data_IF_428580589234
#
_entry.id   IF_428580589234
#
_cell.length_a   1.000
_cell.length_b   1.000
_cell.length_c   1.000
_cell.angle_alpha   90.00
_cell.angle_beta   90.00
_cell.angle_gamma   90.00
#
_symmetry.space_group_name_H-M   'P 1'
#
loop_
_entity.id
_entity.type
_entity.pdbx_description
1 polymer ?
#
# COMPACT_ATOMS: atom_id res chain seq x y z
N UNK A 1 -3.14 -3.18 -30.44
CA UNK A 1 -3.81 -3.48 -28.76
C UNK A 1 -2.64 -4.40 -27.84
N UNK A 2 -3.05 -5.59 -29.04
CA UNK A 2 -2.40 -6.59 -28.37
C UNK A 2 -0.53 -6.36 -28.28
N UNK A 3 -0.06 -6.29 -29.74
CA UNK A 3 1.44 -5.90 -29.44
C UNK A 3 1.62 -5.01 -28.29
N UNK A 4 1.49 -3.93 -28.30
CA UNK A 4 1.51 -2.93 -27.36
C UNK A 4 1.63 -3.71 -25.93
N UNK A 5 0.70 -4.69 -25.61
CA UNK A 5 0.67 -5.01 -24.50
C UNK A 5 1.83 -6.17 -24.07
N UNK A 6 2.17 -6.56 -24.96
CA UNK A 6 3.57 -7.17 -25.23
C UNK A 6 5.08 -7.56 -25.47
N UNK A 7 4.99 -5.91 -25.94
CA UNK A 7 6.14 -5.65 -26.40
C UNK A 7 7.08 -4.22 -25.41
N UNK A 8 6.17 -3.67 -24.64
CA UNK A 8 6.91 -2.85 -23.80
C UNK A 8 6.12 -3.44 -22.55
N UNK A 9 7.05 -3.01 -21.49
CA UNK A 9 7.09 -3.33 -19.84
C UNK A 9 6.58 -2.04 -19.34
N UNK A 10 5.45 -2.00 -17.90
CA UNK A 10 5.39 -1.33 -17.41
C UNK A 10 6.46 -0.66 -16.77
N UNK A 11 7.32 0.60 -16.48
CA UNK A 11 7.85 1.37 -16.10
C UNK A 11 7.73 1.87 -14.70
N UNK A 12 8.78 1.33 -14.06
CA UNK A 12 8.78 1.62 -12.50
C UNK A 12 9.63 2.83 -12.62
N UNK A 13 9.23 3.98 -11.71
CA UNK A 13 9.93 5.42 -11.59
C UNK A 13 9.55 5.62 -9.88
N UNK A 14 9.58 6.74 -9.78
CA UNK A 14 9.40 7.41 -8.29
C UNK A 14 8.27 7.34 -8.06
N UNK A 15 6.95 7.07 -8.63
CA UNK A 15 5.82 6.76 -8.44
C UNK A 15 5.61 5.20 -8.17
N UNK A 16 6.71 4.86 -8.66
CA UNK A 16 6.36 2.95 -8.35
C UNK A 16 6.09 2.52 -9.71
N UNK A 17 5.13 1.62 -9.79
CA UNK A 17 4.26 1.09 -11.01
C UNK A 17 2.96 1.62 -10.67
N UNK A 18 2.57 1.98 -12.22
CA UNK A 18 1.51 2.48 -12.33
C UNK A 18 0.73 2.14 -13.61
N UNK A 19 -0.35 1.41 -13.69
CA UNK A 19 -1.10 1.55 -14.74
C UNK A 19 -2.43 0.55 -15.24
N UNK A 20 -3.13 0.14 -16.11
CA UNK A 20 -4.30 -0.82 -16.32
C UNK A 20 -3.55 -2.42 -15.42
N UNK A 21 -4.81 -2.57 -15.04
CA UNK A 21 -4.73 -3.74 -14.61
C UNK A 21 -5.28 -5.37 -15.80
N UNK A 22 -4.66 -6.14 -16.13
CA UNK A 22 -5.03 -7.32 -17.18
C UNK A 22 -3.73 -8.04 -17.51
N UNK A 23 -3.57 -8.48 -17.89
CA UNK A 23 -2.30 -9.37 -19.05
C UNK A 23 -1.45 -8.72 -19.97
N UNK A 24 -0.31 -8.86 -19.94
CA UNK A 24 0.70 -8.58 -20.46
C UNK A 24 1.96 -7.85 -19.78
N UNK A 25 2.78 -7.18 -20.39
CA UNK A 25 4.39 -6.75 -19.47
C UNK A 25 3.70 -5.12 -19.59
N UNK A 26 2.80 -4.35 -20.13
CA UNK A 26 2.63 -3.15 -19.46
C UNK A 26 1.31 -2.91 -18.83
N UNK A 27 1.19 -4.34 -17.89
CA UNK A 27 -0.19 -4.19 -17.30
C UNK A 27 -0.08 -4.60 -16.26
N UNK A 28 -0.58 -3.68 -14.91
CA UNK A 28 -0.34 -4.56 -13.42
C UNK A 28 -1.45 -6.14 -13.18
N UNK A 29 -0.72 -6.85 -12.55
CA UNK A 29 -0.64 -8.78 -12.90
C UNK A 29 0.15 -9.21 -11.60
N UNK A 30 -0.33 -9.91 -11.17
CA UNK A 30 1.05 -11.16 -10.46
C UNK A 30 2.23 -11.19 -11.16
N UNK A 31 2.65 -11.25 -12.12
CA UNK A 31 4.16 -11.44 -12.86
C UNK A 31 4.34 -10.29 -12.44
N UNK A 32 4.10 -9.36 -12.82
CA UNK A 32 4.47 -7.88 -12.51
C UNK A 32 4.48 -7.21 -11.41
N UNK A 33 3.62 -7.64 -10.13
CA UNK A 33 4.07 -7.55 -8.92
C UNK A 33 4.97 -8.44 -8.62
N UNK A 34 5.11 -9.45 -8.71
CA UNK A 34 6.27 -10.74 -8.64
C UNK A 34 7.59 -9.84 -8.99
N UNK A 35 7.72 -9.79 -10.21
CA UNK A 35 9.22 -9.06 -10.73
C UNK A 35 9.32 -7.82 -10.16
N UNK A 36 8.48 -6.75 -9.62
CA UNK A 36 8.87 -6.05 -8.96
C UNK A 36 8.77 -5.89 -7.32
N UNK A 37 8.48 -6.65 -6.87
CA UNK A 37 8.90 -7.25 -5.52
C UNK A 37 10.15 -8.04 -5.01
N UNK A 38 10.67 -8.78 -6.46
CA UNK A 38 11.95 -9.44 -6.69
C UNK A 38 12.74 -8.23 -6.63
N UNK A 39 13.12 -7.53 -7.60
CA UNK A 39 13.76 -6.50 -7.91
C UNK A 39 13.95 -5.70 -6.38
N UNK A 40 12.94 -5.05 -6.47
CA UNK A 40 12.91 -5.04 -4.60
C UNK A 40 13.96 -5.21 -3.56
N UNK A 41 13.60 -6.51 -3.35
CA UNK A 41 13.97 -7.46 -2.46
C UNK A 41 15.28 -7.47 -2.33
N UNK A 42 15.65 -7.94 -3.90
CA UNK A 42 17.47 -8.10 -4.20
C UNK A 42 18.15 -6.64 -4.10
N UNK A 43 17.53 -5.70 -4.22
CA UNK A 43 18.07 -4.30 -3.58
C UNK A 43 18.01 -4.04 -2.63
N UNK A 44 17.57 -3.90 -1.79
CA UNK A 44 17.77 -3.55 -0.02
C UNK A 44 18.38 -4.77 0.63
N UNK A 45 18.50 -5.94 -0.71
CA UNK A 45 19.74 -7.16 0.30
C UNK A 45 21.30 -6.08 -0.19
N UNK A 46 21.17 -6.00 -1.28
CA UNK A 46 22.58 -5.53 -1.24
C UNK A 46 23.27 -4.24 -0.90
N UNK A 47 22.11 -3.28 -0.24
CA UNK A 47 22.92 -2.29 0.25
C UNK A 47 22.64 -2.76 1.75
N UNK A 48 22.47 -4.11 2.30
CA UNK A 48 22.73 -3.71 3.77
C UNK A 48 23.19 -5.70 3.74
N UNK A 49 24.21 -6.31 2.51
CA UNK A 49 24.74 -7.48 2.96
C UNK A 49 25.53 -7.41 4.46
N UNK A 50 26.30 -6.76 4.95
CA UNK A 50 26.68 -6.50 6.43
C UNK A 50 25.13 -6.94 7.24
N UNK A 51 24.42 -6.70 7.29
CA UNK A 51 23.13 -6.40 8.15
C UNK A 51 23.22 -7.49 9.15
N UNK A 52 23.41 -7.44 10.39
CA UNK A 52 23.25 -8.38 11.85
C UNK A 52 21.71 -8.79 12.06
N UNK A 53 21.13 -8.16 11.40
CA UNK A 53 19.70 -8.25 11.94
C UNK A 53 18.83 -7.87 10.71
N UNK A 54 17.31 -8.97 10.97
CA UNK A 54 16.06 -8.84 9.56
C UNK A 54 16.21 -8.16 9.25
N UNK A 55 15.73 -8.05 7.86
CA UNK A 55 15.52 -6.68 7.04
C UNK A 55 13.81 -7.23 7.12
N UNK A 56 13.47 -5.71 6.96
CA UNK A 56 11.71 -5.60 7.73
C UNK A 56 11.31 -4.74 6.45
N UNK A 57 9.83 -5.58 6.20
CA UNK A 57 9.21 -4.48 5.22
C UNK A 57 7.80 -4.27 5.08
N UNK A 58 6.94 -3.30 5.40
CA UNK A 58 5.59 -3.13 5.66
C UNK A 58 4.64 -3.01 4.36
N UNK A 59 3.50 -3.80 3.91
CA UNK A 59 2.97 -3.75 2.87
C UNK A 59 1.33 -3.48 3.14
N UNK A 60 0.69 -2.69 2.64
CA UNK A 60 -0.70 -2.54 2.18
C UNK A 60 -1.34 -2.36 1.10
N UNK A 61 -2.40 -2.28 1.23
CA UNK A 61 -3.26 -2.32 -0.15
C UNK A 61 -4.34 -1.48 -0.03
N UNK A 62 -5.08 -1.60 -1.14
CA UNK A 62 -6.70 -0.68 -0.80
C UNK A 62 -7.27 -1.72 -1.55
N UNK A 63 -8.76 -1.19 -2.14
CA UNK A 63 -9.48 -2.02 -2.13
C UNK A 63 -10.06 -2.60 -3.80
N UNK A 64 -9.33 -1.63 -4.66
CA UNK A 64 -9.39 -1.77 -6.24
C UNK A 64 -9.22 -3.16 -6.56
N UNK A 65 -9.74 -3.85 -7.39
CA UNK A 65 -10.10 -5.29 -7.99
C UNK A 65 -11.00 -4.95 -9.48
N UNK A 66 -10.22 -6.03 -10.56
CA UNK A 66 -11.40 -6.83 -11.09
C UNK A 66 -11.80 -7.94 -11.23
N UNK A 67 -13.33 -8.16 -10.70
CA UNK A 67 -13.72 -9.27 -10.93
C UNK A 67 -13.75 -10.07 -12.30
N UNK A 68 -13.56 -9.67 -13.23
CA UNK A 68 -13.23 -9.65 -14.84
C UNK A 68 -11.85 -10.79 -14.91
N UNK A 69 -10.98 -10.15 -14.16
CA UNK A 69 -9.75 -10.32 -14.64
C UNK A 69 -9.06 -11.45 -13.07
N UNK A 70 -10.20 -11.32 -12.17
CA UNK A 70 -9.87 -12.28 -10.62
C UNK A 70 -8.58 -11.53 -10.19
N UNK A 71 -8.41 -10.41 -10.24
CA UNK A 71 -7.67 -9.67 -9.69
C UNK A 71 -7.77 -8.68 -8.73
N UNK A 72 -6.87 -7.83 -7.85
CA UNK A 72 -6.85 -7.42 -6.47
C UNK A 72 -5.56 -6.82 -6.14
N UNK A 73 -6.01 -5.51 -5.27
CA UNK A 73 -4.77 -4.73 -4.74
C UNK A 73 -4.69 -5.94 -3.11
N UNK A 74 -5.59 -6.50 -2.79
CA UNK A 74 -5.24 -7.50 -2.07
C UNK A 74 -4.40 -8.87 -2.21
N UNK A 75 -4.92 -9.02 -3.88
CA UNK A 75 -3.78 -10.67 -4.03
C UNK A 75 -2.70 -9.73 -3.99
N UNK A 76 -2.04 -8.80 -4.99
CA UNK A 76 -1.11 -8.22 -5.19
C UNK A 76 -0.15 -7.81 -3.89
N UNK A 77 -0.73 -7.32 -2.68
CA UNK A 77 -0.47 -7.21 -1.42
C UNK A 77 0.17 -8.50 -1.06
N UNK A 78 -0.85 -9.51 -0.74
CA UNK A 78 -0.17 -10.53 -0.48
C UNK A 78 1.03 -11.19 -1.42
N UNK A 79 0.94 -11.47 -2.42
CA UNK A 79 2.10 -11.65 -3.46
C UNK A 79 3.07 -10.90 -3.24
N UNK A 80 2.78 -9.50 -2.41
CA UNK A 80 4.67 -8.91 -2.24
C UNK A 80 5.04 -9.62 -1.02
N UNK A 81 4.20 -10.19 -0.02
CA UNK A 81 4.33 -10.42 1.18
C UNK A 81 5.25 -12.19 0.44
N UNK A 82 4.75 -12.42 0.28
CA UNK A 82 4.82 -14.21 -0.34
C UNK A 82 6.54 -13.78 -0.73
N UNK A 83 6.59 -12.74 -1.78
CA UNK A 83 8.09 -12.75 -2.35
C UNK A 83 9.36 -12.10 -1.39
N UNK A 84 8.59 -11.00 -0.20
CA UNK A 84 9.42 -10.63 0.67
C UNK A 84 9.71 -11.59 2.18
N UNK A 85 8.67 -12.71 2.02
CA UNK A 85 9.18 -13.74 2.62
C UNK A 85 10.13 -14.88 1.96
N UNK A 86 10.15 -14.94 0.76
CA UNK A 86 10.78 -15.99 0.47
C UNK A 86 12.66 -15.28 0.35
N UNK A 87 12.42 -13.65 0.19
CA UNK A 87 13.92 -12.88 0.71
C UNK A 87 14.33 -13.07 2.01
N UNK A 88 13.72 -13.81 2.71
CA UNK A 88 14.20 -13.93 4.29
C UNK A 88 13.50 -12.40 5.02
N UNK A 89 12.64 -11.36 4.70
CA UNK A 89 12.14 -10.55 5.34
C UNK A 89 11.28 -11.00 6.42
N UNK A 90 11.49 -9.99 7.52
CA UNK A 90 10.40 -10.06 8.46
C UNK A 90 9.19 -8.88 7.76
N UNK A 91 8.03 -9.78 7.45
CA UNK A 91 6.90 -8.64 6.89
C UNK A 91 5.53 -8.30 7.31
N UNK A 92 5.85 -7.15 7.59
CA UNK A 92 3.97 -6.37 8.48
C UNK A 92 3.22 -6.12 7.49
N UNK A 93 2.22 -7.30 6.80
CA UNK A 93 0.99 -7.24 5.96
C UNK A 93 0.00 -6.62 6.39
N UNK A 94 -0.34 -5.89 6.36
CA UNK A 94 -1.92 -5.10 7.08
C UNK A 94 -2.93 -6.10 5.99
N UNK A 95 -4.07 -6.35 6.82
CA UNK A 95 -4.81 -6.92 7.26
C UNK A 95 -6.17 -6.08 6.94
N UNK A 96 -6.62 -6.35 5.85
CA UNK A 96 -7.89 -5.60 5.40
C UNK A 96 -7.20 -4.29 4.55
N UNK A 97 -8.20 -3.32 4.03
CA UNK A 97 -8.10 -2.07 3.54
C UNK A 97 -7.51 -1.42 4.33
N UNK A 98 -6.22 -0.61 3.62
CA UNK A 98 -5.33 0.33 4.64
C UNK A 98 -4.90 1.53 4.02
N UNK A 99 -5.56 2.30 4.66
CA UNK A 99 -4.89 3.97 3.98
C UNK A 99 -3.47 4.46 4.10
N UNK A 100 -2.49 4.71 2.84
CA UNK A 100 -1.61 4.96 2.83
C UNK A 100 -0.62 5.86 3.69
N UNK A 101 -1.24 6.60 4.45
CA UNK A 101 -0.49 7.09 5.51
C UNK A 101 0.26 6.11 6.28
N UNK A 102 -0.42 5.38 6.75
CA UNK A 102 0.06 4.47 8.20
C UNK A 102 1.39 3.20 7.49
N UNK A 103 1.49 3.15 6.37
CA UNK A 103 2.06 2.72 5.88
C UNK A 103 3.87 3.09 6.05
N UNK A 104 4.29 4.48 5.48
CA UNK A 104 5.37 5.32 5.82
C UNK A 104 5.49 5.74 7.43
N UNK A 105 4.06 5.50 8.22
CA UNK A 105 4.33 5.98 9.68
C UNK A 105 4.95 4.61 10.22
N UNK A 106 4.26 3.82 9.93
CA UNK A 106 5.32 2.31 10.38
C UNK A 106 6.79 2.05 10.20
N UNK A 107 6.87 2.20 8.99
CA UNK A 107 8.46 1.96 8.45
C UNK A 107 9.32 2.71 9.50
N UNK A 108 8.66 4.34 9.58
CA UNK A 108 9.67 5.18 10.85
C UNK A 108 9.74 4.85 11.74
N UNK A 109 8.64 4.38 12.33
CA UNK A 109 8.50 3.81 13.62
C UNK A 109 8.99 2.72 14.05
N UNK A 110 9.18 1.58 13.32
CA UNK A 110 9.90 0.38 13.45
C UNK A 110 10.85 0.19 12.87
N UNK A 111 11.66 1.44 12.57
CA UNK A 111 13.18 1.55 11.63
C UNK A 111 13.29 0.17 10.32
N UNK A 112 11.93 0.13 9.54
CA UNK A 112 11.82 -0.52 8.72
C UNK A 112 12.81 -0.13 7.30
N UNK A 113 13.10 -1.23 6.68
CA UNK A 113 13.82 -1.00 5.47
C UNK A 113 13.19 -0.03 4.14
N UNK A 114 11.88 -0.73 4.08
CA UNK A 114 11.11 -0.44 2.91
C UNK A 114 9.44 -0.25 3.56
N UNK A 115 8.51 0.44 2.70
CA UNK A 115 6.84 0.03 2.86
C UNK A 115 6.42 -0.07 1.56
N UNK A 116 5.44 -0.68 1.40
CA UNK A 116 4.79 -0.74 -0.18
C UNK A 116 3.45 -0.67 0.17
N UNK A 117 2.70 0.02 -0.42
CA UNK A 117 0.88 -0.13 -0.70
C UNK A 117 0.56 -0.14 -2.02
N UNK A 118 0.22 -1.27 -2.30
CA UNK A 118 -0.77 -1.65 -3.88
C UNK A 118 -1.76 -0.87 -3.66
N UNK A 119 -1.88 0.42 -4.64
CA UNK A 119 -2.82 1.51 -5.00
C UNK A 119 -2.46 1.97 -6.26
N UNK A 120 -3.37 2.70 -7.13
CA UNK A 120 -3.24 3.69 -7.87
C UNK A 120 -4.17 5.01 -7.42
N UNK A 121 -4.20 5.28 -6.12
CA UNK A 121 -4.90 6.77 -5.80
C UNK A 121 -6.12 6.95 -5.92
N UNK A 122 -5.71 8.07 -6.68
CA UNK A 122 -7.34 8.35 -7.71
C UNK A 122 -6.94 8.56 -8.78
N UNK A 123 -6.37 7.29 -9.68
CA UNK A 123 -6.65 6.84 -11.02
C UNK A 123 -7.98 6.50 -11.14
N UNK A 124 -8.46 5.96 -12.19
CA UNK A 124 -9.39 5.02 -13.07
C UNK A 124 -9.35 4.06 -12.40
N UNK A 125 -10.42 2.94 -11.79
CA UNK A 125 -10.58 1.70 -11.25
C UNK A 125 -10.43 0.78 -12.00
N UNK A 126 -10.11 0.75 -13.20
CA UNK A 126 -9.52 -0.43 -14.27
C UNK A 126 -7.73 -0.28 -13.69
N UNK A 127 -6.89 0.89 -13.66
CA UNK A 127 -5.65 1.16 -13.08
C UNK A 127 -5.64 0.44 -11.19
N UNK A 128 -4.54 -0.22 -11.65
CA UNK A 128 -3.62 -0.64 -10.30
C UNK A 128 -2.28 0.03 -10.28
N UNK A 129 -1.67 -0.04 -9.13
CA UNK A 129 -0.36 0.83 -9.09
C UNK A 129 0.41 -0.07 -7.67
N UNK A 130 2.07 0.19 -7.29
CA UNK A 130 2.90 -0.67 -6.50
C UNK A 130 3.80 0.48 -6.01
N UNK A 131 3.13 1.24 -5.01
CA UNK A 131 4.19 2.32 -4.17
C UNK A 131 4.96 2.00 -3.56
N UNK A 132 6.48 2.69 -3.27
CA UNK A 132 7.39 2.34 -2.35
C UNK A 132 7.89 3.33 -1.71
N UNK A 133 7.73 3.34 -0.54
CA UNK A 133 8.44 4.13 0.74
C UNK A 133 9.84 4.02 1.17
N UNK A 134 10.75 4.61 1.04
CA UNK A 134 11.62 4.33 1.52
C UNK A 134 12.18 3.82 3.16
N UNK A 135 13.45 3.97 4.20
CA UNK A 135 13.48 4.01 5.18
C UNK A 135 13.35 5.26 6.11
N UNK A 136 13.04 6.37 4.86
CA UNK A 136 13.07 7.53 5.55
C UNK A 136 11.45 7.92 5.85
N UNK A 137 10.61 6.57 5.79
CA UNK A 137 9.24 7.15 5.46
C UNK A 137 8.78 8.25 4.30
N UNK A 138 9.69 8.18 3.20
CA UNK A 138 9.21 8.75 2.32
C UNK A 138 9.45 7.83 1.02
N UNK A 139 8.08 8.96 -0.20
CA UNK A 139 8.16 8.08 -1.17
C UNK A 139 9.81 7.78 -1.89
N UNK A 140 9.92 6.68 -3.11
CA UNK A 140 11.26 6.85 -3.14
C UNK A 140 11.77 8.26 -4.50
N UNK A 141 12.80 8.27 -4.69
CA UNK A 141 13.44 9.07 -5.48
C UNK A 141 14.37 8.77 -5.74
N UNK A 142 15.41 9.30 -6.97
CA UNK A 142 16.41 8.95 -7.50
C UNK A 142 17.36 8.99 -6.28
N UNK A 143 18.41 8.35 -6.06
CA UNK A 143 19.10 7.04 -6.82
C UNK A 143 17.97 5.62 -7.29
N UNK A 144 16.86 5.35 -5.73
CA UNK A 144 16.44 4.56 -5.00
C UNK A 144 15.41 3.84 -6.52
N UNK A 145 14.88 4.61 -7.19
CA UNK A 145 13.75 4.30 -8.10
C UNK A 145 14.57 3.68 -9.35
N UNK A 146 15.69 4.47 -9.99
CA UNK A 146 16.45 3.99 -10.71
C UNK A 146 16.88 2.27 -10.75
N UNK A 147 17.63 2.26 -9.52
CA UNK A 147 18.69 1.38 -8.74
C UNK A 147 17.29 0.15 -8.69
N UNK A 148 16.48 0.51 -8.56
CA UNK A 148 15.12 -0.53 -8.00
C UNK A 148 14.57 -1.42 -9.28
N UNK A 149 14.36 -0.58 -10.30
CA UNK A 149 14.39 -0.54 -11.87
C UNK A 149 14.97 -1.38 -12.23
N UNK A 150 16.37 -1.18 -12.16
CA UNK A 150 17.51 -2.57 -12.69
C UNK A 150 17.41 -3.80 -11.81
N UNK A 151 17.31 -3.43 -10.88
CA UNK A 151 16.92 -4.27 -9.62
C UNK A 151 15.82 -5.45 -10.14
N UNK A 152 14.90 -4.98 -10.92
CA UNK A 152 13.81 -5.42 -11.73
C UNK A 152 13.81 -6.09 -12.74
N UNK A 153 14.86 -5.77 -13.83
CA UNK A 153 14.92 -6.28 -14.90
C UNK A 153 16.26 -7.24 -15.41
N UNK A 154 16.96 -7.29 -13.80
CA UNK A 154 18.18 -8.31 -13.25
C UNK A 154 16.85 -9.82 -12.75
N UNK A 155 15.77 -9.45 -11.90
CA UNK A 155 14.57 -10.45 -11.57
C UNK A 155 13.44 -10.84 -12.40
N UNK A 156 13.45 -10.88 -13.50
CA UNK A 156 12.55 -11.46 -14.21
C UNK A 156 12.05 -12.59 -14.19
N UNK A 157 12.79 -13.77 -13.72
CA UNK A 157 12.11 -15.10 -13.44
C UNK A 157 11.80 -15.19 -12.27
N UNK A 158 10.49 -15.25 -12.08
CA UNK A 158 9.82 -15.80 -10.59
C UNK A 158 10.83 -16.81 -9.82
N UNK A 159 11.07 -16.34 -8.49
CA UNK A 159 12.35 -17.20 -7.63
C UNK A 159 11.59 -18.59 -7.43
N UNK A 160 10.43 -18.41 -7.66
CA UNK A 160 9.57 -20.12 -7.01
C UNK A 160 8.15 -19.71 -7.99
N UNK A 161 7.38 -20.54 -7.39
CA UNK A 161 5.69 -20.57 -7.40
C UNK A 161 5.57 -19.47 -6.65
N UNK A 162 4.46 -18.92 -6.22
CA UNK A 162 4.00 -18.44 -5.47
C UNK A 162 2.58 -17.96 -5.02
N UNK A 163 1.62 -18.26 -3.70
CA UNK A 163 0.42 -18.33 -3.84
C UNK A 163 0.18 -17.40 -2.37
N UNK A 164 -1.02 -16.32 -2.67
CA UNK A 164 -0.89 -15.86 -1.78
C UNK A 164 -1.90 -16.42 -0.30
N UNK A 165 -2.76 -17.86 -0.44
CA UNK A 165 -3.38 -18.38 0.42
C UNK A 165 -2.51 -18.84 1.69
N UNK A 166 -2.50 -18.39 2.95
CA UNK A 166 -1.92 -18.48 3.90
C UNK A 166 -0.74 -17.74 4.24
N UNK A 167 -0.42 -16.41 3.48
CA UNK A 167 0.61 -15.50 3.64
C UNK A 167 0.79 -15.62 5.18
N UNK A 168 -0.71 -14.92 5.38
CA UNK A 168 -0.83 -14.41 7.58
C UNK A 168 -0.40 -15.38 8.79
N UNK A 169 -0.07 -16.80 7.73
CA UNK A 169 0.32 -17.81 8.98
C UNK A 169 1.56 -18.27 8.41
N UNK A 170 2.35 -17.60 7.87
CA UNK A 170 3.90 -17.71 8.30
C UNK A 170 4.28 -17.36 9.27
N UNK A 171 5.16 -17.51 9.63
CA UNK A 171 6.23 -17.54 10.65
C UNK A 171 6.66 -15.98 11.22
N UNK A 172 6.92 -15.65 9.49
CA UNK A 172 7.63 -13.78 9.63
C UNK A 172 7.31 -13.27 9.35
N UNK A 173 5.73 -13.20 8.75
CA UNK A 173 4.71 -12.43 8.36
C UNK A 173 3.81 -12.04 9.71
N UNK A 174 3.66 -11.07 9.97
CA UNK A 174 2.90 -10.23 11.07
C UNK A 174 1.82 -9.03 10.88
N UNK A 175 0.43 -9.54 11.54
CA UNK A 175 -0.82 -8.15 11.46
C UNK A 175 0.03 -6.96 12.21
N UNK A 176 0.19 -6.06 11.43
CA UNK A 176 0.19 -4.47 12.44
C UNK A 176 -1.22 -3.67 12.51
N UNK A 177 -2.61 -4.18 11.68
CA UNK A 177 -3.44 -3.53 11.46
C UNK A 177 -4.07 -2.78 12.90
N UNK A 178 -4.73 -3.39 13.62
CA UNK A 178 -5.23 -2.52 14.79
C UNK A 178 -3.79 -1.97 15.51
N UNK A 179 -2.98 -2.59 15.93
CA UNK A 179 -1.81 -1.90 16.64
C UNK A 179 -1.61 -0.43 16.41
N UNK A 180 -1.61 -0.26 14.88
CA UNK A 180 -0.91 0.79 13.97
C UNK A 180 -1.63 1.74 13.98
N UNK A 181 -3.11 1.02 13.53
CA UNK A 181 -3.96 1.83 13.70
C UNK A 181 -4.48 2.77 14.60
N UNK A 182 -4.25 2.62 15.78
CA UNK A 182 -4.13 3.15 17.00
C UNK A 182 -3.23 4.22 17.58
N UNK A 183 -2.26 3.41 17.47
CA UNK A 183 -1.35 3.99 17.76
C UNK A 183 -0.30 5.74 16.60
N UNK A 184 -0.99 5.52 15.33
CA UNK A 184 -0.78 6.62 14.63
C UNK A 184 -1.99 7.53 15.15
N UNK A 185 -3.24 7.12 15.46
CA UNK A 185 -4.18 8.51 16.07
C UNK A 185 -3.66 8.98 17.36
N UNK A 186 -2.91 7.93 18.53
CA UNK A 186 -2.50 8.65 19.64
C UNK A 186 -1.27 9.15 19.02
N UNK A 187 -0.37 9.37 18.20
CA UNK A 187 0.64 9.89 18.01
C UNK A 187 0.22 10.95 17.35
N UNK A 188 -0.57 11.38 16.99
CA UNK A 188 -0.69 12.55 15.70
C UNK A 188 -1.91 13.43 16.01
N UNK A 189 -2.97 13.14 17.14
CA UNK A 189 -3.98 13.47 17.66
C UNK A 189 -3.33 14.76 18.10
N UNK A 190 -2.62 14.64 19.32
CA UNK A 190 -1.64 15.65 20.33
C UNK A 190 -0.88 17.11 19.40
N UNK A 191 -0.42 16.37 18.51
CA UNK A 191 0.20 17.27 17.57
C UNK A 191 -0.29 18.27 16.40
N UNK A 192 -2.03 17.56 16.26
CA UNK A 192 -2.56 18.16 15.26
C UNK A 192 -3.48 18.77 15.68
N UNK A 193 -4.42 18.41 16.68
CA UNK A 193 -5.39 19.04 17.27
C UNK A 193 -4.90 20.05 18.03
N UNK A 194 -5.17 21.28 17.47
CA UNK A 194 -4.91 22.22 18.74
C UNK A 194 -5.78 22.83 19.67
N UNK A 195 -7.41 22.81 19.11
CA UNK A 195 -8.54 23.16 20.15
C UNK A 195 -9.65 22.17 20.07
N UNK A 196 -9.14 21.07 20.93
CA UNK A 196 -10.21 19.76 21.09
C UNK A 196 -11.48 20.50 22.04
N UNK A 197 -11.51 21.47 22.96
CA UNK A 197 -12.14 21.83 23.70
C UNK A 197 -13.25 22.77 22.77
N UNK A 198 -12.65 23.56 21.63
CA UNK A 198 -13.42 24.48 20.98
C UNK A 198 -14.25 23.54 20.19
N UNK A 199 -13.27 22.48 19.43
CA UNK A 199 -13.87 21.75 18.69
C UNK A 199 -15.24 20.95 18.81
N UNK A 200 -15.18 20.62 20.47
CA UNK A 200 -16.60 19.74 21.28
C UNK A 200 -17.32 20.75 21.23
N UNK A 201 -17.63 22.25 21.19
CA UNK A 201 -18.24 23.28 21.54
C UNK A 201 -18.60 24.01 19.83
N UNK A 202 -18.22 23.41 18.81
CA UNK A 202 -18.40 23.86 17.43
C UNK A 202 -19.84 23.33 17.25
N UNK A 203 -20.87 24.22 16.21
CA UNK A 203 -22.11 24.15 15.74
C UNK A 203 -21.74 23.87 14.07
N UNK A 204 -20.28 23.75 13.68
CA UNK A 204 -19.79 23.76 12.53
C UNK A 204 -20.15 22.14 11.92
N UNK A 205 -21.47 22.16 10.69
CA UNK A 205 -22.20 21.30 10.16
C UNK A 205 -20.70 20.49 8.88
N UNK A 206 -20.45 19.75 9.13
CA UNK A 206 -19.64 18.58 8.62
C UNK A 206 -20.09 17.84 7.59
N UNK A 207 -19.95 17.76 6.41
CA UNK A 207 -19.94 16.60 5.36
C UNK A 207 -19.03 16.33 4.82
N UNK A 208 -19.18 14.80 4.52
CA UNK A 208 -18.00 13.95 4.71
C UNK A 208 -17.82 12.78 3.37
N UNK A 209 -17.68 12.78 2.32
CA UNK A 209 -17.79 11.45 0.89
C UNK A 209 -16.23 11.27 1.25
N UNK A 210 -15.95 9.62 1.43
CA UNK A 210 -15.24 8.63 1.09
C UNK A 210 -15.16 8.30 -0.75
N UNK A 211 -15.84 8.79 -1.29
CA UNK A 211 -15.79 8.52 -2.36
C UNK A 211 -15.92 7.35 -3.12
N UNK A 212 -16.43 6.17 -2.44
CA UNK A 212 -16.40 4.59 -2.07
C UNK A 212 -14.58 3.90 -1.82
N UNK A 213 -13.90 5.37 -1.67
CA UNK A 213 -12.57 4.98 -0.93
C UNK A 213 -12.19 4.28 0.42
N UNK A 214 -11.04 4.65 0.89
CA UNK A 214 -11.26 3.76 2.50
C UNK A 214 -11.26 5.16 3.68
N UNK A 215 -11.48 6.25 2.97
CA UNK A 215 -11.62 7.31 3.25
C UNK A 215 -12.51 7.63 4.88
N UNK A 216 -13.41 6.66 4.85
CA UNK A 216 -14.61 6.92 5.72
C UNK A 216 -14.17 6.46 7.10
N UNK A 217 -13.80 5.21 7.10
CA UNK A 217 -12.72 4.41 8.47
C UNK A 217 -12.16 5.33 9.31
N UNK A 218 -10.91 5.84 8.59
CA UNK A 218 -10.23 6.84 8.74
C UNK A 218 -10.30 8.42 9.51
N UNK A 219 -11.09 9.24 8.18
CA UNK A 219 -11.45 10.17 8.14
C UNK A 219 -12.78 10.53 9.72
N UNK A 220 -13.64 9.73 10.06
CA UNK A 220 -14.46 9.48 11.43
C UNK A 220 -13.99 8.68 12.20
N UNK A 221 -12.47 8.52 12.40
CA UNK A 221 -11.80 8.39 13.68
C UNK A 221 -11.02 9.61 13.94
N UNK A 222 -11.17 10.04 12.71
CA UNK A 222 -10.20 11.55 13.36
C UNK A 222 -10.96 12.28 13.53
N UNK A 223 -12.38 12.58 12.83
CA UNK A 223 -13.20 14.03 13.54
C UNK A 223 -13.14 13.73 15.06
N UNK A 224 -13.80 12.31 15.83
CA UNK A 224 -14.10 11.77 16.97
C UNK A 224 -12.70 12.49 17.64
N UNK A 225 -11.95 11.84 17.19
CA UNK A 225 -10.12 12.14 18.12
C UNK A 225 -10.07 13.63 18.07
N UNK A 226 -10.46 14.48 17.31
CA UNK A 226 -10.00 15.93 17.23
C UNK A 226 -11.97 16.69 18.34
N UNK A 227 -12.50 16.10 18.44
CA UNK A 227 -13.77 16.21 19.34
C UNK A 227 -14.83 17.02 18.56
N UNK A 228 -14.87 15.96 17.53
CA UNK A 228 -16.10 16.48 16.55
C UNK A 228 -17.15 15.50 16.55
N UNK A 229 -18.01 15.54 17.19
CA UNK A 229 -18.86 14.31 17.72
C UNK A 229 -20.20 14.08 16.88
N UNK A 230 -20.12 15.05 15.88
CA UNK A 230 -21.51 15.41 14.86
C UNK A 230 -20.73 15.35 13.56
N UNK A 231 -21.11 14.47 12.42
CA UNK A 231 -20.71 14.59 11.27
C UNK A 231 -21.57 13.44 10.23
N UNK A 232 -21.81 14.60 9.11
CA UNK A 232 -22.66 13.98 8.54
C UNK A 232 -21.73 13.14 7.45
N UNK A 233 -22.02 11.68 6.40
CA UNK A 233 -21.07 10.95 5.73
C UNK A 233 -22.52 10.52 4.45
N UNK A 234 -22.11 11.29 3.41
CA UNK A 234 -22.50 11.20 1.84
C UNK A 234 -22.58 9.54 2.41
N UNK A 235 -23.98 8.88 2.56
CA UNK A 235 -24.28 7.34 2.68
C UNK A 235 -23.76 6.11 1.11
N UNK A 236 -24.56 6.93 0.14
CA UNK A 236 -23.92 6.24 -1.07
C UNK A 236 -22.73 6.23 -1.77
N UNK A 237 -21.92 7.04 -1.07
CA UNK A 237 -20.25 6.78 -1.06
C UNK A 237 -19.39 6.28 -0.29
N UNK A 238 -19.94 6.01 0.98
CA UNK A 238 -19.12 5.88 2.23
C UNK A 238 -18.36 4.44 2.21
N UNK A 239 -18.97 3.52 2.00
CA UNK A 239 -18.10 2.29 2.02
C UNK A 239 -17.21 2.10 0.82
N UNK A 240 -16.03 1.38 1.03
CA UNK A 240 -15.04 1.28 0.07
C UNK A 240 -16.00 0.45 -1.36
N UNK A 241 -15.87 0.81 -2.61
CA UNK A 241 -16.25 0.29 -3.72
C UNK A 241 -15.74 -0.09 -4.81
N UNK A 242 -15.09 -1.08 -5.28
CA UNK A 242 -14.21 -1.25 -6.15
C UNK A 242 -14.63 -0.80 -7.69
N UNK A 243 -16.04 -0.85 -7.90
CA UNK A 243 -16.63 0.00 -9.21
C UNK A 243 -16.95 1.34 -9.34
N UNK A 244 -16.30 2.12 -8.12
CA UNK A 244 -16.56 3.49 -8.03
C UNK A 244 -18.06 3.95 -8.36
N UNK A 245 -19.21 3.39 -8.62
CA UNK A 245 -20.56 3.46 -9.06
C UNK A 245 -20.84 4.99 -9.41
N UNK A 246 -20.44 6.21 -8.19
CA UNK A 246 -20.81 7.19 -8.50
C UNK A 246 -19.90 8.68 -8.45
N UNK A 247 -18.93 7.84 -9.10
CA UNK A 247 -17.89 8.86 -8.95
C UNK A 247 -17.28 8.74 -10.67
#
# INVERSE_FOLDING_TARGET
ERKNRLINRLKFGTAGLRGPMGSGYNRMNDLTVIQASQGLCAYIKELNIEAKKPLKISIAYDHRASKDLNISSETFGKLTACVALEAGFEVYLFEGYTATPLVPFLVRKECMDSGVVVTASHNPKEDNGYKVYWKTGSQIVPPHDANISAYISKNLKPWKKYSPEGVYKHKNCFNPTKRVFEEYFKTITPKLCRYPNLNKSSDVKIVYTAMHGLGYKFTSKALLEFGFAKFECVEEQKEPNPDFPTV
#
